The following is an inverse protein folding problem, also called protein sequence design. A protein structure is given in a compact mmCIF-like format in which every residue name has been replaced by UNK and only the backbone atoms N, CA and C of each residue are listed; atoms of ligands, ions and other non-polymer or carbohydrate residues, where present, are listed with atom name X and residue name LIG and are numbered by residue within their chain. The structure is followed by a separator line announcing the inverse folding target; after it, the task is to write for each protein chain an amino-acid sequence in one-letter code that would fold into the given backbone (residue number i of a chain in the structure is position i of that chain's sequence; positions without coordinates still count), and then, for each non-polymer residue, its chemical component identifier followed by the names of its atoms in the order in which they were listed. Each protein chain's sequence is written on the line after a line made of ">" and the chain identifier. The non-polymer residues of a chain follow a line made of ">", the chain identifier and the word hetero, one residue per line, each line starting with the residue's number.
data_IF_981188635640
#
_entry.id   IF_981188635640
#
_cell.length_a   1.000
_cell.length_b   1.000
_cell.length_c   1.000
_cell.angle_alpha   90.00
_cell.angle_beta   90.00
_cell.angle_gamma   90.00
#
_symmetry.space_group_name_H-M   'P 1'
#
loop_
_entity.id
_entity.type
_entity.pdbx_description
1 polymer ?
#
# COMPACT_ATOMS: atom_id res chain seq x y z
N UNK A 1 3.72 15.89 4.30
CA UNK A 1 4.58 16.17 3.09
C UNK A 1 5.76 15.95 2.40
N UNK A 2 5.93 15.29 1.53
CA UNK A 2 7.30 14.71 0.83
C UNK A 2 8.32 15.57 0.72
N UNK A 3 9.78 15.02 0.76
CA UNK A 3 10.91 15.71 1.19
C UNK A 3 11.27 15.64 -0.53
N UNK A 4 11.90 16.54 -0.97
CA UNK A 4 12.26 17.43 -2.62
C UNK A 4 13.47 16.14 -2.82
N UNK A 5 13.74 15.67 -1.81
CA UNK A 5 14.96 14.38 -2.44
C UNK A 5 14.47 13.12 -2.87
N UNK A 6 12.73 12.96 -2.88
CA UNK A 6 12.43 11.86 -3.30
C UNK A 6 11.53 12.24 -4.10
N UNK A 7 11.47 13.59 -5.23
CA UNK A 7 10.89 14.13 -6.60
C UNK A 7 11.61 13.53 -7.70
N UNK A 8 10.69 13.73 -8.77
CA UNK A 8 11.41 12.56 -9.75
C UNK A 8 11.91 13.55 -10.34
N UNK A 9 11.12 15.17 -10.48
CA UNK A 9 11.84 16.15 -10.88
C UNK A 9 10.91 17.26 -10.21
N UNK A 10 11.38 18.28 -10.49
CA UNK A 10 11.01 19.60 -9.33
C UNK A 10 9.63 19.75 -9.29
N UNK A 11 8.89 19.52 -7.70
CA UNK A 11 7.42 19.79 -7.96
C UNK A 11 6.79 18.53 -7.87
N UNK A 12 7.66 17.15 -8.39
CA UNK A 12 6.58 16.39 -8.85
C UNK A 12 7.10 14.89 -8.24
N UNK A 13 6.40 13.98 -7.12
CA UNK A 13 6.87 12.98 -6.25
C UNK A 13 6.97 11.94 -7.52
N UNK A 14 8.02 11.26 -7.16
CA UNK A 14 8.88 9.75 -7.74
C UNK A 14 7.66 8.49 -7.91
N UNK A 15 7.41 8.40 -8.66
CA UNK A 15 6.53 7.06 -9.01
C UNK A 15 6.74 5.72 -8.79
N UNK A 16 7.90 5.78 -8.43
CA UNK A 16 8.26 4.34 -7.92
C UNK A 16 8.33 4.89 -6.00
N UNK A 17 8.10 5.87 -5.14
CA UNK A 17 8.10 6.24 -4.11
C UNK A 17 6.39 6.39 -3.80
N UNK A 18 5.53 7.20 -4.97
CA UNK A 18 3.99 6.50 -4.78
C UNK A 18 4.20 5.11 -4.73
N UNK A 19 4.34 4.01 -5.63
CA UNK A 19 4.79 2.87 -5.22
C UNK A 19 4.83 2.24 -4.06
N UNK A 20 5.96 2.34 -3.16
CA UNK A 20 6.12 2.25 -1.85
C UNK A 20 4.95 2.51 -1.32
N UNK A 21 4.78 3.91 -1.30
CA UNK A 21 3.78 4.48 -0.48
C UNK A 21 1.96 3.71 -0.39
N UNK A 22 2.08 3.61 -1.64
CA UNK A 22 0.73 2.09 -1.56
C UNK A 22 0.95 1.06 -1.52
N UNK A 23 1.57 0.33 -1.70
CA UNK A 23 2.36 -0.76 -1.14
C UNK A 23 2.00 -1.33 0.29
N UNK A 24 3.13 -0.40 1.07
CA UNK A 24 3.09 -0.54 2.48
C UNK A 24 1.58 -0.03 3.02
N UNK A 25 0.92 0.48 2.52
CA UNK A 25 -0.43 1.29 3.06
C UNK A 25 -1.50 0.42 2.84
N UNK A 26 -1.32 -0.47 1.51
CA UNK A 26 -2.53 -1.60 0.98
C UNK A 26 -1.99 -3.16 2.40
N UNK A 27 -1.03 -3.35 1.87
CA UNK A 27 -0.21 -4.46 3.02
C UNK A 27 -0.90 -3.84 4.36
N UNK A 28 -0.93 -3.07 5.06
CA UNK A 28 -1.49 -3.36 6.72
C UNK A 28 -2.82 -3.42 5.92
N UNK A 29 -3.82 -2.61 5.07
CA UNK A 29 -4.85 -2.95 5.23
C UNK A 29 -5.19 -4.49 4.98
N UNK A 30 -4.45 -4.87 4.00
CA UNK A 30 -4.72 -5.96 4.34
C UNK A 30 -3.85 -7.07 5.37
N UNK A 31 -3.56 -7.20 6.15
CA UNK A 31 -3.11 -7.32 7.72
C UNK A 31 -4.00 -7.68 8.41
N UNK A 32 -4.79 -5.98 8.89
CA UNK A 32 -5.17 -5.90 9.57
C UNK A 32 -7.01 -6.73 9.44
N UNK A 33 -7.29 -6.72 8.10
CA UNK A 33 -8.67 -7.60 7.46
C UNK A 33 -8.09 -9.17 7.90
N UNK A 34 -6.73 -9.21 7.42
CA UNK A 34 -6.34 -10.72 7.72
C UNK A 34 -6.68 -11.24 9.01
N UNK A 35 -6.09 -10.31 9.65
CA UNK A 35 -6.46 -10.64 11.34
C UNK A 35 -7.28 -10.84 11.90
N UNK A 36 -8.46 -9.50 11.32
CA UNK A 36 -9.73 -10.14 12.19
C UNK A 36 -11.01 -11.21 11.02
N UNK A 37 -10.30 -11.99 10.22
CA UNK A 37 -10.98 -12.87 9.89
C UNK A 37 -10.78 -14.41 10.29
N UNK A 38 -9.28 -14.60 10.79
CA UNK A 38 -8.36 -14.98 11.90
C UNK A 38 -9.10 -15.08 13.31
N UNK A 39 -9.84 -14.05 13.53
CA UNK A 39 -10.39 -13.78 15.20
C UNK A 39 -9.07 -13.76 15.74
N UNK A 40 -8.10 -12.98 15.49
CA UNK A 40 -6.37 -13.18 16.51
C UNK A 40 -6.31 -11.75 16.84
N UNK A 41 -5.72 -11.21 17.87
CA UNK A 41 -5.26 -10.33 18.21
C UNK A 41 -4.24 -9.48 17.80
N UNK A 42 -3.00 -10.34 16.95
CA UNK A 42 -1.83 -10.02 16.08
C UNK A 42 -2.00 -10.14 14.96
N UNK A 43 -1.51 -8.71 13.95
CA UNK A 43 -1.46 -9.01 12.94
C UNK A 43 -0.89 -9.91 12.26
N UNK A 44 -1.05 -10.60 10.92
CA UNK A 44 0.15 -11.91 10.35
C UNK A 44 1.18 -10.87 9.86
N UNK A 45 1.94 -11.61 9.70
CA UNK A 45 3.15 -11.26 8.80
C UNK A 45 2.56 -11.20 7.29
N UNK A 46 2.58 -10.05 6.56
CA UNK A 46 2.32 -10.32 4.98
C UNK A 46 2.94 -10.05 4.24
N UNK A 47 3.14 -10.45 2.79
CA UNK A 47 4.13 -10.15 1.56
C UNK A 47 3.11 -9.51 0.45
N UNK A 48 3.41 -9.18 -0.62
CA UNK A 48 3.39 -8.74 -1.68
C UNK A 48 3.53 -9.47 -2.61
N UNK A 49 2.10 -10.05 -3.49
CA UNK A 49 2.27 -11.31 -3.91
C UNK A 49 2.19 -10.65 -5.67
N UNK A 50 1.42 -9.53 -5.72
CA UNK A 50 1.15 -8.49 -7.14
C UNK A 50 1.03 -7.27 -6.21
N UNK A 51 1.22 -5.95 -7.05
CA UNK A 51 0.68 -5.00 -6.79
C UNK A 51 1.07 -4.34 -8.65
N UNK A 52 -0.15 -3.09 -8.66
CA UNK A 52 -0.43 -2.61 -10.01
C UNK A 52 -0.48 -1.01 -9.13
N UNK A 53 0.29 0.00 -10.01
CA UNK A 53 -0.01 0.96 -9.54
C UNK A 53 -0.08 1.54 -11.21
N UNK A 54 -1.15 2.58 -10.71
CA UNK A 54 -2.04 3.93 -11.98
C UNK A 54 -1.39 5.16 -12.10
N UNK A 55 -0.21 5.82 -12.46
CA UNK A 55 0.14 7.21 -12.28
C UNK A 55 -0.95 7.85 -12.83
N UNK A 56 -1.69 8.27 -12.42
CA UNK A 56 -2.62 9.15 -13.21
C UNK A 56 -2.49 10.88 -13.75
N UNK A 57 -2.08 11.09 -12.94
CA UNK A 57 -1.29 12.71 -12.82
C UNK A 57 0.30 12.92 -12.19
N UNK A 58 0.83 13.78 -12.12
CA UNK A 58 1.69 14.33 -11.46
C UNK A 58 1.33 14.62 -10.49
N UNK A 59 2.00 14.01 -9.27
CA UNK A 59 1.74 14.18 -7.95
C UNK A 59 2.37 15.84 -7.19
N UNK A 60 2.29 16.31 -6.93
CA UNK A 60 2.54 17.69 -6.38
C UNK A 60 3.65 17.06 -4.97
N UNK A 61 4.78 18.11 -4.71
CA UNK A 61 5.25 18.11 -3.57
C UNK A 61 4.91 19.20 -2.29
N UNK A 62 4.55 20.24 -2.97
CA UNK A 62 4.62 21.09 -2.06
C UNK A 62 3.65 21.17 -1.05
N UNK A 63 2.54 20.30 -0.46
CA UNK A 63 1.90 19.80 0.39
C UNK A 63 1.83 18.35 0.66
N UNK A 64 1.11 17.82 1.43
CA UNK A 64 0.61 16.38 2.03
C UNK A 64 -0.10 15.44 0.86
N UNK A 65 0.53 14.57 0.99
CA UNK A 65 -0.15 13.45 0.26
C UNK A 65 -0.76 12.61 1.07
N UNK A 66 -2.50 12.05 0.33
CA UNK A 66 -3.08 11.66 1.58
C UNK A 66 -3.18 10.15 0.96
N UNK A 67 -3.09 8.70 1.96
CA UNK A 67 -3.37 7.59 1.52
C UNK A 67 -4.78 7.02 1.97
N UNK A 68 -5.38 6.18 0.80
CA UNK A 68 -6.85 5.58 1.33
C UNK A 68 -6.42 4.22 0.65
N UNK A 69 -7.03 3.21 1.38
CA UNK A 69 -7.48 1.83 0.87
C UNK A 69 -8.37 0.89 1.65
N UNK A 70 -8.53 0.31 0.61
CA UNK A 70 -9.93 -0.79 0.80
C UNK A 70 -9.82 -2.71 0.28
N UNK A 71 -10.17 -3.50 1.23
CA UNK A 71 -10.37 -4.42 0.40
C UNK A 71 -11.68 -4.53 -0.25
N UNK A 72 -11.14 -5.28 -1.45
CA UNK A 72 -12.03 -5.65 -1.87
C UNK A 72 -12.05 -7.21 -2.28
N UNK A 73 -11.53 -8.25 -1.59
CA UNK A 73 -11.50 -9.26 -1.71
C UNK A 73 -10.99 -10.29 -0.47
N UNK A 74 -11.55 -11.29 -0.15
CA UNK A 74 -10.72 -11.45 1.26
C UNK A 74 -11.22 -12.81 1.37
N UNK A 75 -9.93 -14.13 1.43
CA UNK A 75 -9.68 -15.37 1.72
C UNK A 75 -9.32 -15.13 3.37
N UNK A 76 -9.09 -16.98 3.56
CA UNK A 76 -7.94 -17.11 4.92
C UNK A 76 -6.93 -16.62 4.98
N UNK A 77 -6.23 -16.81 3.50
CA UNK A 77 -4.80 -16.10 3.45
C UNK A 77 -4.19 -15.08 2.64
N UNK A 78 -5.09 -13.95 1.91
CA UNK A 78 -4.85 -13.29 1.29
C UNK A 78 -5.91 -12.27 1.14
N UNK A 79 -5.25 -11.22 0.97
CA UNK A 79 -6.53 -9.72 0.69
C UNK A 79 -6.28 -9.39 -0.48
N UNK A 80 -7.21 -8.98 -1.75
CA UNK A 80 -6.96 -8.12 -2.46
C UNK A 80 -7.39 -6.65 -2.18
N UNK A 81 -6.26 -5.93 -2.20
CA UNK A 81 -6.73 -3.72 -1.60
C UNK A 81 -6.62 -3.27 -3.01
N UNK A 82 -7.32 -2.28 -2.70
CA UNK A 82 -6.89 -1.28 -3.51
C UNK A 82 -6.78 0.07 -2.93
N UNK A 83 -6.10 0.83 -3.57
CA UNK A 83 -5.42 2.17 -2.74
C UNK A 83 -5.38 3.12 -4.10
N UNK A 84 -5.61 4.68 -2.90
CA UNK A 84 -5.68 5.63 -3.76
C UNK A 84 -4.75 6.76 -3.20
N UNK A 85 -3.60 7.34 -3.96
CA UNK A 85 -2.85 8.54 -3.55
C UNK A 85 -2.91 9.90 -4.10
N UNK A 86 -3.66 10.87 -3.08
CA UNK A 86 -4.38 12.15 -3.61
C UNK A 86 -3.30 13.32 -3.03
N UNK A 87 -3.45 13.93 -4.14
CA UNK A 87 -2.32 15.43 -3.44
C UNK A 87 -3.00 16.80 -4.55
N UNK A 88 -3.06 17.75 -3.69
CA UNK A 88 -4.03 18.81 -3.71
C UNK A 88 -5.29 18.68 -4.51
N UNK A 89 -6.07 18.09 -3.37
CA UNK A 89 -7.63 17.46 -3.24
C UNK A 89 -7.78 17.04 -4.87
N UNK A 90 -6.75 16.25 -5.47
CA UNK A 90 -7.43 14.94 -6.51
C UNK A 90 -6.42 13.54 -6.06
N UNK A 91 -6.97 12.74 -6.82
CA UNK A 91 -6.45 11.28 -6.93
C UNK A 91 -5.14 11.51 -7.86
N UNK A 92 -3.69 11.32 -7.45
CA UNK A 92 -2.57 10.99 -8.21
C UNK A 92 -2.54 9.92 -8.93
N UNK A 93 -3.58 8.75 -8.07
CA UNK A 93 -2.53 7.23 -8.47
C UNK A 93 -3.51 6.27 -7.62
N UNK A 94 -3.50 5.35 -8.12
CA UNK A 94 -4.25 4.50 -7.71
C UNK A 94 -3.65 2.91 -8.11
N UNK A 95 -3.95 2.17 -6.84
CA UNK A 95 -3.24 0.98 -6.73
C UNK A 95 -3.93 -0.29 -6.83
N UNK A 96 -4.03 -1.42 -7.16
CA UNK A 96 -4.34 -2.78 -6.73
C UNK A 96 -3.40 -4.03 -6.69
N UNK A 97 -3.79 -4.21 -5.38
CA UNK A 97 -2.41 -5.36 -5.26
C UNK A 97 -3.15 -6.72 -4.21
N UNK A 98 -2.10 -7.89 -4.19
CA UNK A 98 -2.61 -8.33 -3.57
C UNK A 98 -1.38 -9.31 -2.56
N UNK A 99 -2.46 -9.09 -0.91
CA UNK A 99 -1.26 -9.42 -0.27
C UNK A 99 -1.37 -10.64 0.68
N UNK A 100 -0.56 -11.49 1.01
CA UNK A 100 -0.55 -12.87 1.18
C UNK A 100 -0.57 -12.98 2.66
N UNK A 101 -0.70 -13.31 3.61
CA UNK A 101 -0.33 -13.59 5.21
C UNK A 101 0.32 -15.05 5.14
N UNK A 102 1.46 -14.56 5.50
CA UNK A 102 3.19 -16.03 5.22
C UNK A 102 2.71 -16.82 6.79
N UNK A 103 3.37 -18.01 6.46
CA UNK A 103 3.05 -18.91 8.05
C UNK A 103 4.37 -19.39 8.52
N UNK A 104 5.08 -20.10 9.41
CA UNK A 104 5.82 -20.57 10.15
C UNK A 104 6.86 -21.28 8.99
N UNK A 105 8.30 -21.41 8.40
CA UNK A 105 8.73 -21.75 7.61
C UNK A 105 8.93 -20.90 6.50
N UNK A 106 8.51 -19.46 5.80
CA UNK A 106 8.79 -18.57 5.38
C UNK A 106 9.58 -17.08 5.64
N UNK A 107 10.63 -17.78 4.78
CA UNK A 107 11.48 -16.57 5.10
C UNK A 107 11.39 -14.69 5.98
N UNK A 108 10.11 -14.58 5.65
CA UNK A 108 9.40 -13.19 6.03
C UNK A 108 8.71 -13.20 7.44
N UNK A 109 8.67 -14.46 7.61
CA UNK A 109 7.79 -14.93 9.36
C UNK A 109 8.56 -14.56 10.43
N UNK A 110 7.89 -13.48 10.79
CA UNK A 110 8.42 -12.56 12.35
C UNK A 110 9.65 -11.49 12.06
N UNK A 111 9.48 -11.18 10.74
CA UNK A 111 10.66 -10.28 9.99
C UNK A 111 10.17 -8.94 10.10
N UNK A 112 8.52 -8.31 10.40
CA UNK A 112 8.22 -7.20 10.49
C UNK A 112 6.91 -7.40 11.13
#
# INVERSE_FOLDING_TARGET
>A
KPQKKYEAFPGVLNGGVIGTLLDCHCNWTAAYHLMKRANEDHAPCTVTAEYSIKLLRPTPTNDSVFLSAKVIDLTDDRATVEGTLSAGGKICATCRGIFVAVKEGHPAYHRW
#
